data_IF_868597692377
#
_entry.id   IF_868597692377
#
_cell.length_a   1.000
_cell.length_b   1.000
_cell.length_c   1.000
_cell.angle_alpha   90.00
_cell.angle_beta   90.00
_cell.angle_gamma   90.00
#
_symmetry.space_group_name_H-M   'P 1'
#
loop_
_entity.id
_entity.type
_entity.pdbx_description
1 polymer ?
#
# COMPACT_ATOMS: atom_id res chain seq x y z
N UNK A 1 -10.47 18.17 11.85
CA UNK A 1 -10.44 17.14 11.21
C UNK A 1 -10.88 16.14 12.11
N UNK A 2 -12.00 15.14 11.08
CA UNK A 2 -13.01 13.98 11.64
C UNK A 2 -12.21 13.34 12.86
N UNK A 3 -10.92 13.23 13.13
CA UNK A 3 -10.45 12.23 13.82
C UNK A 3 -9.35 12.60 14.76
N UNK A 4 -9.92 14.42 15.52
CA UNK A 4 -8.61 14.96 15.88
C UNK A 4 -8.10 14.65 17.06
N UNK A 5 -8.62 13.54 17.85
CA UNK A 5 -7.73 12.75 19.19
C UNK A 5 -7.32 11.67 18.81
N UNK A 6 -7.79 11.05 17.51
CA UNK A 6 -6.78 9.67 17.22
C UNK A 6 -5.27 9.83 17.16
N UNK A 7 -5.14 8.48 17.16
CA UNK A 7 -4.04 8.26 16.21
C UNK A 7 -2.38 8.23 16.94
N UNK A 8 -2.76 8.36 18.44
CA UNK A 8 -1.33 8.85 19.06
C UNK A 8 -1.35 7.52 19.92
N UNK A 9 -1.02 6.35 19.38
CA UNK A 9 -1.42 5.39 20.17
C UNK A 9 -0.03 4.45 19.57
N UNK A 10 0.52 3.56 21.07
CA UNK A 10 1.90 2.79 20.16
C UNK A 10 1.34 1.52 19.42
N UNK A 11 2.32 0.98 18.65
CA UNK A 11 2.35 -0.19 18.61
C UNK A 11 3.18 -1.63 19.46
N UNK A 12 2.28 -2.44 19.55
CA UNK A 12 2.91 -3.64 19.98
C UNK A 12 4.39 -3.85 19.52
N UNK A 13 5.27 -4.27 20.52
CA UNK A 13 6.60 -4.88 19.50
C UNK A 13 6.09 -6.45 19.70
N UNK A 14 5.79 -7.54 18.48
CA UNK A 14 5.82 -8.28 18.57
C UNK A 14 7.00 -9.52 18.19
N UNK A 15 8.39 -8.96 18.67
CA UNK A 15 9.85 -9.72 18.50
C UNK A 15 10.55 -8.95 17.58
N UNK A 16 11.57 -8.00 17.55
CA UNK A 16 12.06 -7.65 16.54
C UNK A 16 11.23 -7.00 15.47
N UNK A 17 9.85 -6.33 15.69
CA UNK A 17 9.33 -5.62 14.48
C UNK A 17 9.31 -4.20 14.25
N UNK A 18 9.73 -3.43 15.70
CA UNK A 18 10.28 -1.89 15.17
C UNK A 18 10.43 -1.15 13.90
N UNK A 19 10.62 -2.00 12.65
CA UNK A 19 11.31 -1.81 12.11
C UNK A 19 9.81 -1.25 11.07
N UNK A 20 8.88 -2.43 11.51
CA UNK A 20 7.35 -2.48 11.26
C UNK A 20 6.43 -1.20 11.48
N UNK A 21 6.71 -1.47 13.06
CA UNK A 21 6.11 -0.32 13.87
C UNK A 21 6.15 1.20 13.15
N UNK A 22 7.16 1.51 12.91
CA UNK A 22 7.86 2.91 12.21
C UNK A 22 7.23 3.29 11.12
N UNK A 23 7.15 2.60 10.36
CA UNK A 23 6.59 2.50 9.09
C UNK A 23 5.24 2.11 8.71
N UNK A 24 4.45 2.15 9.85
CA UNK A 24 3.29 1.58 9.79
C UNK A 24 2.63 2.99 10.84
N UNK A 25 3.28 3.85 11.56
CA UNK A 25 3.17 4.74 12.27
C UNK A 25 3.16 5.79 11.09
N UNK A 26 4.06 6.13 10.09
CA UNK A 26 4.25 7.18 9.00
C UNK A 26 3.22 6.92 8.11
N UNK A 27 2.50 5.86 7.80
CA UNK A 27 1.53 5.84 7.27
C UNK A 27 0.09 5.54 7.26
N UNK A 28 -0.03 5.35 8.50
CA UNK A 28 -0.94 6.03 9.57
C UNK A 28 -1.01 7.31 9.30
N UNK A 29 -0.56 7.99 9.69
CA UNK A 29 -0.60 9.72 8.98
C UNK A 29 -0.16 10.34 8.21
N UNK A 30 -0.10 9.27 6.95
CA UNK A 30 -0.60 9.61 5.38
C UNK A 30 -1.97 10.21 5.70
N UNK A 31 -2.56 11.30 5.90
CA UNK A 31 -3.82 11.49 5.48
C UNK A 31 -4.68 10.99 4.27
N UNK A 32 -3.96 10.91 3.34
CA UNK A 32 -5.07 10.53 2.09
C UNK A 32 -5.04 9.10 2.12
N UNK A 33 -3.86 8.35 2.59
CA UNK A 33 -4.06 6.46 2.55
C UNK A 33 -5.13 6.64 4.49
N UNK A 34 -5.12 7.01 5.26
CA UNK A 34 -5.77 7.22 6.62
C UNK A 34 -7.02 7.09 6.23
N UNK A 35 -7.55 8.56 5.22
CA UNK A 35 -8.85 9.01 5.47
C UNK A 35 -9.85 7.24 4.60
N UNK A 36 -8.77 7.66 3.14
CA UNK A 36 -9.52 6.28 2.55
C UNK A 36 -9.82 4.94 3.34
N UNK A 37 -8.90 4.49 4.47
CA UNK A 37 -8.83 3.50 5.41
C UNK A 37 -10.03 3.83 5.68
N UNK A 38 -10.73 4.44 6.89
CA UNK A 38 -11.18 5.14 7.71
C UNK A 38 -12.68 5.34 7.51
N UNK A 39 -12.72 5.53 6.12
CA UNK A 39 -13.93 5.76 5.29
C UNK A 39 -14.34 4.14 4.85
N UNK A 40 -13.78 3.29 5.28
CA UNK A 40 -13.91 1.98 4.30
C UNK A 40 -13.82 2.01 2.73
N UNK A 41 -13.45 2.81 1.96
CA UNK A 41 -13.44 2.93 1.03
C UNK A 41 -12.97 1.73 0.11
N UNK A 42 -11.65 1.69 1.26
CA UNK A 42 -10.38 0.90 0.64
C UNK A 42 -11.02 -0.59 0.42
N UNK A 43 -11.92 -1.00 0.94
CA UNK A 43 -12.72 -2.34 1.24
C UNK A 43 -13.58 -2.34 -0.02
N UNK A 44 -14.10 -1.51 -0.75
CA UNK A 44 -15.26 -1.55 -1.72
C UNK A 44 -14.67 -1.62 -2.58
N UNK A 45 -12.72 -1.02 -2.95
CA UNK A 45 -12.01 -1.45 -3.99
C UNK A 45 -11.16 -2.71 -4.53
N UNK A 46 -11.98 -3.81 -3.00
CA UNK A 46 -10.69 -5.00 -3.12
C UNK A 46 -11.16 -5.58 -4.14
N UNK A 47 -9.60 -6.10 -5.01
CA UNK A 47 -9.80 -6.83 -6.37
C UNK A 47 -9.55 -8.00 -5.86
N UNK A 48 -10.64 -8.86 -6.03
CA UNK A 48 -10.59 -10.44 -6.23
C UNK A 48 -9.99 -11.41 -7.26
N UNK A 49 -9.70 -10.57 -7.87
CA UNK A 49 -8.92 -11.08 -9.19
C UNK A 49 -8.33 -11.37 -9.54
N UNK A 50 -7.27 -10.60 -9.78
CA UNK A 50 -5.73 -10.55 -9.76
C UNK A 50 -4.92 -10.62 -8.84
N UNK A 51 -5.75 -9.70 -7.66
CA UNK A 51 -4.36 -10.25 -6.02
C UNK A 51 -4.72 -11.29 -5.89
N UNK A 52 -3.03 -12.03 -5.47
CA UNK A 52 -2.97 -13.28 -4.52
C UNK A 52 -3.41 -13.02 -3.28
N UNK A 53 -3.54 -11.87 -2.86
CA UNK A 53 -4.20 -11.86 -1.25
C UNK A 53 -5.61 -11.65 -0.84
N UNK A 54 -6.52 -11.63 -1.97
CA UNK A 54 -7.68 -11.42 -2.01
C UNK A 54 -7.99 -10.47 -1.27
N UNK A 55 -7.31 -9.83 -1.08
CA UNK A 55 -8.03 -7.99 -0.29
C UNK A 55 -7.73 -8.70 1.07
N UNK A 56 -7.21 -9.82 1.75
CA UNK A 56 -6.84 -10.03 3.40
C UNK A 56 -5.55 -9.18 3.85
N UNK A 57 -4.78 -8.85 2.82
CA UNK A 57 -3.84 -7.86 3.42
C UNK A 57 -4.46 -6.20 3.78
N UNK A 58 -5.12 -5.61 2.90
CA UNK A 58 -6.04 -4.53 2.65
C UNK A 58 -6.78 -4.20 4.31
N UNK A 59 -7.81 -5.45 3.80
CA UNK A 59 -8.16 -5.40 5.40
C UNK A 59 -8.22 -5.57 6.54
N UNK A 60 -6.98 -6.47 6.66
CA UNK A 60 -5.68 -5.98 8.44
C UNK A 60 -5.34 -4.99 8.57
N UNK A 61 -4.90 -4.15 7.21
CA UNK A 61 -4.68 -3.17 7.13
C UNK A 61 -5.64 -1.96 7.35
N UNK A 62 -6.57 -1.91 7.12
CA UNK A 62 -7.97 -0.81 7.26
C UNK A 62 -8.07 -1.03 9.06
N UNK A 63 -8.32 -2.53 9.11
CA UNK A 63 -8.82 -2.80 10.77
C UNK A 63 -7.94 -2.26 11.59
N UNK A 64 -6.38 -2.34 11.54
CA UNK A 64 -5.41 -1.73 11.99
C UNK A 64 -5.58 -0.17 12.56
N UNK A 65 -5.94 0.44 10.61
CA UNK A 65 -5.76 2.02 10.78
C UNK A 65 -7.19 2.55 12.14
N UNK A 66 -8.22 1.73 11.66
CA UNK A 66 -9.65 1.56 12.74
C UNK A 66 -9.25 1.62 14.06
N UNK A 67 -8.59 0.36 14.16
CA UNK A 67 -7.72 0.64 15.81
C UNK A 67 -7.33 1.31 16.48
N UNK A 68 -6.20 1.94 15.69
CA UNK A 68 -5.41 2.95 15.73
C UNK A 68 -6.13 4.15 16.33
N UNK A 69 -7.23 4.84 15.54
CA UNK A 69 -7.43 6.38 14.97
C UNK A 69 -8.74 6.14 15.68
N UNK A 70 -9.57 4.95 16.00
CA UNK A 70 -10.97 5.22 16.87
C UNK A 70 -10.97 4.10 17.55
N UNK A 71 -10.22 4.00 18.31
CA UNK A 71 -10.00 3.17 19.33
C UNK A 71 -10.33 4.48 20.78
N UNK A 72 -10.52 3.72 21.89
CA UNK A 72 -10.74 5.36 22.82
C UNK A 72 -10.01 4.31 23.67
N UNK A 73 -8.78 5.50 24.22
CA UNK A 73 -8.41 4.87 25.73
C UNK A 73 -7.54 3.88 25.86
N UNK A 74 -7.21 2.99 24.20
CA UNK A 74 -5.62 2.29 24.49
C UNK A 74 -4.35 2.89 24.45
N UNK A 75 -3.43 2.92 25.09
CA UNK A 75 -2.28 3.05 25.12
C UNK A 75 -0.97 2.57 24.31
N UNK A 76 -1.63 1.34 23.58
CA UNK A 76 -1.06 0.55 22.09
C UNK A 76 -1.76 -0.38 21.79
N UNK A 77 -1.79 -0.60 20.16
CA UNK A 77 -2.25 -1.73 19.52
C UNK A 77 -1.47 -2.75 19.17
N UNK A 78 -2.34 -4.29 19.60
CA UNK A 78 -1.35 -4.77 18.92
C UNK A 78 -1.53 -5.40 17.19
N UNK A 79 -0.43 -5.32 16.35
CA UNK A 79 -0.60 -5.49 14.96
C UNK A 79 -0.66 -6.83 14.64
N UNK A 80 -0.83 -7.42 15.53
CA UNK A 80 -0.48 -8.93 14.84
C UNK A 80 -1.51 -9.81 14.25
N UNK A 81 -2.72 -9.32 13.42
CA UNK A 81 -3.28 -10.43 12.89
C UNK A 81 -2.82 -8.93 11.38
N UNK A 82 -2.08 -8.05 11.49
CA UNK A 82 -1.76 -7.50 10.00
C UNK A 82 -0.12 -8.21 10.04
N UNK A 83 0.91 -8.45 11.15
CA UNK A 83 1.58 -9.49 10.59
C UNK A 83 1.85 -10.44 10.07
N UNK A 84 0.69 -11.21 10.42
CA UNK A 84 0.12 -12.66 9.55
C UNK A 84 -0.49 -12.23 8.25
N UNK A 85 -1.22 -11.35 8.15
CA UNK A 85 -0.96 -11.21 6.46
C UNK A 85 0.03 -10.73 5.89
N UNK A 86 0.82 -9.80 6.11
CA UNK A 86 2.10 -9.20 5.40
C UNK A 86 3.06 -10.46 5.41
N UNK A 87 3.37 -11.43 6.30
CA UNK A 87 4.04 -12.55 6.25
C UNK A 87 3.71 -13.39 5.28
N UNK A 88 2.43 -13.73 4.81
CA UNK A 88 1.68 -14.48 3.82
C UNK A 88 2.06 -13.47 2.31
N UNK A 89 2.44 -12.63 2.56
CA UNK A 89 2.24 -11.99 1.26
C UNK A 89 3.66 -11.55 0.96
N UNK A 90 4.61 -11.38 2.08
CA UNK A 90 5.94 -11.60 1.91
C UNK A 90 6.58 -12.30 3.04
N UNK A 91 7.01 -13.49 2.38
CA UNK A 91 7.54 -14.98 3.36
C UNK A 91 8.58 -14.56 3.93
N UNK A 92 9.71 -13.29 3.96
CA UNK A 92 11.14 -13.02 4.35
C UNK A 92 10.85 -12.21 5.29
N UNK A 93 9.52 -11.82 5.61
CA UNK A 93 9.57 -10.79 6.91
C UNK A 93 8.88 -12.01 8.15
N UNK A 94 8.53 -13.36 7.89
CA UNK A 94 8.54 -14.35 8.86
C UNK A 94 9.19 -14.64 9.66
N UNK A 95 8.83 -15.10 11.10
CA UNK A 95 9.64 -15.55 12.28
C UNK A 95 10.18 -13.71 12.90
N UNK A 96 11.23 -13.60 13.42
CA UNK A 96 11.53 -12.72 14.30
C UNK A 96 12.91 -11.68 14.29
N UNK A 97 13.20 -11.67 13.57
CA UNK A 97 14.70 -11.13 12.42
C UNK A 97 14.34 -9.49 12.74
N UNK A 98 15.55 -8.89 12.91
CA UNK A 98 15.66 -7.75 12.20
C UNK A 98 15.40 -7.25 11.04
N UNK A 99 14.95 -6.44 10.72
CA UNK A 99 15.23 -6.03 8.85
C UNK A 99 15.00 -4.60 8.44
N UNK A 100 14.93 -4.60 7.22
CA UNK A 100 15.32 -3.14 6.87
C UNK A 100 13.83 -2.49 6.76
N UNK A 101 13.31 -1.32 7.06
CA UNK A 101 12.35 -0.41 7.24
C UNK A 101 11.90 -0.24 6.00
N UNK A 102 13.00 0.60 4.81
CA UNK A 102 12.56 0.82 3.68
C UNK A 102 11.93 -0.63 2.65
N UNK A 103 12.86 -1.32 3.23
CA UNK A 103 12.53 -2.60 2.13
C UNK A 103 11.07 -3.34 2.76
N UNK A 104 10.33 -3.04 4.09
CA UNK A 104 9.53 -3.24 4.69
C UNK A 104 8.37 -2.33 3.95
N UNK A 105 8.43 -1.28 3.82
CA UNK A 105 7.63 0.03 2.67
C UNK A 105 7.67 -0.54 1.52
N UNK A 106 8.30 -0.81 0.87
CA UNK A 106 8.39 -1.61 -0.22
C UNK A 106 6.83 -2.73 -0.34
N UNK A 107 7.49 -3.29 0.03
CA UNK A 107 6.73 -5.10 0.11
C UNK A 107 5.40 -4.24 0.75
N UNK A 108 5.22 -3.51 1.39
CA UNK A 108 3.91 -3.56 2.30
C UNK A 108 2.93 -2.58 1.45
N UNK A 109 3.41 -1.59 0.27
CA UNK A 109 2.57 -0.67 -0.84
C UNK A 109 2.71 -1.42 -2.17
N UNK A 110 3.07 -2.37 -2.45
CA UNK A 110 3.26 -3.45 -3.46
C UNK A 110 2.07 -4.34 -3.21
N UNK A 111 1.61 -4.79 -1.70
CA UNK A 111 0.97 -5.67 -1.16
C UNK A 111 -0.69 -4.99 -1.04
N UNK A 112 -0.59 -3.20 -0.55
CA UNK A 112 -2.09 -3.00 -0.92
C UNK A 112 -2.44 -2.67 -2.26
N UNK A 113 -1.18 -2.06 -3.11
CA UNK A 113 -1.46 -2.03 -4.18
C UNK A 113 -2.30 -2.99 -4.99
N UNK A 114 -1.75 -4.46 -5.35
CA UNK A 114 -2.30 -5.21 -5.57
C UNK A 114 -3.37 -5.59 -4.92
N UNK A 115 -4.09 -5.47 -3.75
CA UNK A 115 -5.27 -6.18 -3.04
C UNK A 115 -6.23 -4.49 -3.44
N UNK A 116 -5.59 -3.70 -4.06
CA UNK A 116 -6.98 -3.07 -4.33
C UNK A 116 -6.79 -2.24 -5.67
N UNK A 117 -6.23 -3.10 -6.74
CA UNK A 117 -5.77 -2.48 -8.26
C UNK A 117 -7.05 -2.66 -8.77
N UNK A 118 -7.41 -1.64 -9.47
CA UNK A 118 -8.40 -1.32 -10.49
C UNK A 118 -8.47 -2.34 -11.51
N UNK A 119 -7.37 -2.19 -11.90
CA UNK A 119 -7.05 -3.60 -13.27
C UNK A 119 -7.40 -4.76 -13.02
N UNK A 120 -8.37 -5.95 -13.47
CA UNK A 120 -8.67 -7.10 -12.80
C UNK A 120 -8.65 -7.87 -13.93
N UNK A 121 -7.93 -7.51 -15.11
CA UNK A 121 -7.70 -8.55 -15.82
C UNK A 121 -6.25 -7.69 -16.55
N UNK A 122 -4.93 -7.67 -16.23
CA UNK A 122 -3.91 -7.55 -16.58
C UNK A 122 -3.46 -7.74 -17.98
N UNK A 123 -3.54 -6.71 -19.06
CA UNK A 123 -3.21 -6.79 -20.45
C UNK A 123 -1.74 -8.12 -20.56
N UNK A 124 -1.96 -7.67 -22.06
CA UNK A 124 -0.09 -7.89 -22.26
C UNK A 124 0.52 -7.14 -22.10
N UNK A 125 1.85 -6.96 -21.95
CA UNK A 125 2.81 -5.79 -21.41
C UNK A 125 2.82 -4.88 -23.15
N UNK A 126 2.03 -3.30 -22.66
CA UNK A 126 2.57 -2.35 -24.42
C UNK A 126 4.12 -2.40 -23.96
N UNK A 127 4.81 -2.80 -25.00
CA UNK A 127 5.93 -2.79 -25.43
C UNK A 127 6.21 -1.66 -26.00
N UNK A 128 6.16 -0.39 -25.93
CA UNK A 128 6.43 1.29 -26.57
C UNK A 128 7.65 1.17 -27.00
N UNK A 129 7.68 0.75 -28.45
CA UNK A 129 9.13 1.37 -28.97
C UNK A 129 9.50 2.72 -29.23
N UNK A 130 10.32 2.76 -28.83
CA UNK A 130 10.82 4.25 -28.65
C UNK A 130 11.30 4.47 -30.01
N UNK A 131 11.81 4.13 -31.33
CA UNK A 131 11.81 4.29 -32.45
C UNK A 131 10.04 5.11 -33.23
N UNK A 132 8.64 4.50 -32.56
CA UNK A 132 7.33 5.04 -32.49
C UNK A 132 7.37 6.15 -32.20
N UNK A 133 8.03 6.54 -31.05
CA UNK A 133 7.85 7.86 -30.01
C UNK A 133 8.79 8.59 -30.45
N UNK A 134 9.96 8.37 -31.16
CA UNK A 134 11.10 9.21 -31.38
C UNK A 134 10.50 10.97 -31.88
N UNK A 135 9.71 10.91 -32.50
CA UNK A 135 9.18 11.75 -33.74
C UNK A 135 8.44 12.43 -32.32
N UNK A 136 7.87 12.34 -31.19
CA UNK A 136 7.37 13.12 -29.99
C UNK A 136 7.98 14.04 -28.66
N UNK A 137 7.41 14.62 -28.53
CA UNK A 137 7.62 15.62 -27.55
C UNK A 137 8.12 14.56 -26.18
N UNK A 138 9.06 15.02 -25.41
CA UNK A 138 9.49 14.08 -23.92
C UNK A 138 8.28 14.10 -23.26
N UNK A 139 7.30 14.89 -23.18
CA UNK A 139 5.81 15.24 -22.86
C UNK A 139 4.88 14.17 -23.10
N UNK A 140 5.02 14.25 -24.74
CA UNK A 140 3.83 13.29 -25.22
C UNK A 140 4.65 11.56 -24.63
N UNK A 141 5.59 11.68 -24.84
CA UNK A 141 6.72 9.89 -24.56
C UNK A 141 6.28 9.65 -23.27
N UNK A 142 6.37 10.74 -22.39
CA UNK A 142 6.09 10.60 -20.61
C UNK A 142 4.49 10.27 -20.46
N UNK A 143 3.26 10.68 -21.24
CA UNK A 143 2.27 10.44 -20.79
C UNK A 143 1.69 9.09 -21.76
N UNK A 144 2.78 9.04 -22.70
CA UNK A 144 2.34 7.57 -23.24
C UNK A 144 2.86 6.27 -21.97
N UNK A 145 3.88 6.11 -21.62
CA UNK A 145 4.16 5.57 -20.76
C UNK A 145 3.52 5.23 -19.97
N UNK A 146 3.21 6.46 -19.11
CA UNK A 146 2.51 6.60 -18.07
C UNK A 146 0.62 6.60 -18.33
N UNK A 147 0.02 6.34 -19.22
CA UNK A 147 -0.91 5.13 -20.15
C UNK A 147 -0.60 3.78 -20.01
N UNK A 148 0.52 3.27 -20.21
CA UNK A 148 0.78 1.90 -20.66
C UNK A 148 1.05 1.62 -19.13
N UNK A 149 1.41 2.28 -18.41
CA UNK A 149 1.48 1.70 -17.02
C UNK A 149 0.42 1.81 -16.31
N UNK A 150 -0.70 3.02 -16.07
CA UNK A 150 -1.82 2.75 -15.40
C UNK A 150 -3.14 1.53 -16.07
N UNK A 151 -2.59 0.72 -17.65
CA UNK A 151 -3.07 -0.23 -18.14
C UNK A 151 -3.09 -1.08 -17.34
N UNK A 152 -2.22 -1.09 -16.44
CA UNK A 152 -1.46 -2.69 -15.65
C UNK A 152 -1.92 -2.18 -14.56
N UNK A 153 -1.45 -0.93 -13.65
CA UNK A 153 -1.06 -0.45 -12.26
C UNK A 153 -1.78 0.34 -11.93
N UNK A 154 -3.28 0.81 -11.56
CA UNK A 154 -3.74 1.63 -11.19
C UNK A 154 -4.35 1.79 -9.58
N UNK A 155 -4.55 2.30 -8.46
CA UNK A 155 -4.71 2.11 -7.28
C UNK A 155 -4.63 3.23 -6.71
N UNK A 156 -5.57 3.19 -5.54
CA UNK A 156 -5.46 4.46 -4.63
C UNK A 156 -3.60 4.35 -4.02
N UNK A 157 -2.88 3.52 -4.01
CA UNK A 157 -1.55 3.91 -3.81
C UNK A 157 -0.83 4.24 -5.07
N UNK A 158 -1.33 4.02 -5.63
CA UNK A 158 -0.55 4.29 -7.16
C UNK A 158 -0.64 6.02 -6.82
N UNK A 159 -1.80 6.59 -6.48
CA UNK A 159 -2.41 7.89 -6.74
C UNK A 159 -1.94 8.86 -5.60
N UNK A 160 -1.20 7.94 -4.43
CA UNK A 160 -0.97 8.96 -3.71
C UNK A 160 0.60 8.73 -3.68
N UNK A 161 1.60 7.84 -4.02
CA UNK A 161 3.14 7.08 -3.82
C UNK A 161 3.82 7.22 -5.30
N UNK A 162 2.93 6.92 -6.38
CA UNK A 162 3.38 6.82 -7.79
C UNK A 162 4.23 8.11 -8.44
N UNK A 163 5.29 8.35 -8.87
CA UNK A 163 5.76 9.10 -9.47
C UNK A 163 6.70 8.76 -11.05
N UNK A 164 6.77 9.50 -11.98
CA UNK A 164 7.49 9.46 -13.32
C UNK A 164 8.44 10.02 -13.33
N UNK A 165 10.07 9.40 -13.36
CA UNK A 165 11.38 9.74 -13.49
C UNK A 165 11.10 9.58 -15.51
N UNK A 166 12.27 10.44 -15.99
CA UNK A 166 13.09 10.53 -17.34
C UNK A 166 14.23 9.94 -16.41
N UNK A 167 14.75 8.73 -17.29
CA UNK A 167 16.00 7.76 -16.85
C UNK A 167 17.10 7.91 -18.02
#
# INVERSE_FOLDING_TARGET
AKYKDGGRVGLRNLGNTCFMNSVLQCLSNTRLLLEWCLDERCLQEINTTTSNMKGSLIRAYANLMQAMWKGKNESYVSPDPFKTQIQKFAPRFMGYAQQDSQEFLRYLLEGLHEDVNRVTKKPAPIILDDNQLEKRSDSGKSQEYWKAYLNRDNSMIVDIFVGQLKS
#
